data_IF_112770762014
#
_entry.id   IF_112770762014
#
_cell.length_a   1.000
_cell.length_b   1.000
_cell.length_c   1.000
_cell.angle_alpha   90.00
_cell.angle_beta   90.00
_cell.angle_gamma   90.00
#
_symmetry.space_group_name_H-M   'P 1'
#
loop_
_entity.id
_entity.type
_entity.pdbx_description
1 polymer ?
#
# COMPACT_ATOMS: atom_id res chain seq x y z
N UNK A 1 -13.20 -31.06 -4.67
CA UNK A 1 -12.17 -30.97 -5.20
C UNK A 1 -11.14 -30.78 -4.72
N UNK A 2 -10.53 -31.75 -4.54
CA UNK A 2 -8.69 -31.17 -3.72
C UNK A 2 -7.89 -31.03 -4.45
N UNK A 3 -7.75 -29.61 -4.48
CA UNK A 3 -6.35 -28.91 -5.35
C UNK A 3 -4.90 -29.44 -5.15
N UNK A 4 -4.73 -30.18 -6.22
CA UNK A 4 -3.34 -30.74 -5.73
C UNK A 4 -2.26 -29.63 -6.55
N UNK A 5 -1.71 -29.15 -5.43
CA UNK A 5 -0.42 -28.16 -5.39
C UNK A 5 1.00 -29.49 -6.11
N UNK A 6 1.85 -28.88 -6.74
CA UNK A 6 3.07 -29.16 -6.99
C UNK A 6 3.84 -29.50 -5.73
N UNK A 7 4.83 -30.57 -5.72
CA UNK A 7 5.54 -30.97 -4.22
C UNK A 7 6.35 -29.67 -3.94
N UNK A 8 6.69 -28.83 -4.66
CA UNK A 8 7.48 -27.71 -4.16
C UNK A 8 6.59 -26.80 -3.42
N UNK A 9 5.54 -26.37 -4.04
CA UNK A 9 4.41 -25.19 -3.11
C UNK A 9 3.88 -26.17 -1.88
N UNK A 10 3.68 -27.25 -1.89
CA UNK A 10 3.43 -27.96 -0.84
C UNK A 10 4.08 -28.28 0.21
N UNK A 11 5.68 -28.05 0.14
CA UNK A 11 6.76 -28.13 0.83
C UNK A 11 6.94 -27.04 1.29
N UNK A 12 6.50 -25.48 0.67
CA UNK A 12 6.76 -24.52 1.47
C UNK A 12 5.02 -24.17 1.72
N UNK A 13 4.08 -24.63 1.95
CA UNK A 13 3.28 -24.05 3.29
C UNK A 13 3.45 -25.34 3.83
N UNK A 14 3.76 -26.47 3.86
CA UNK A 14 4.08 -26.94 5.36
C UNK A 14 5.33 -25.80 6.50
N UNK A 15 5.44 -25.34 5.90
CA UNK A 15 6.69 -23.79 6.57
C UNK A 15 5.85 -22.98 6.64
N UNK A 16 4.57 -22.35 6.73
CA UNK A 16 4.00 -21.43 7.02
C UNK A 16 2.20 -21.77 7.79
N UNK A 17 2.35 -21.27 8.99
CA UNK A 17 1.21 -21.37 9.99
C UNK A 17 0.97 -20.28 10.49
N UNK A 18 0.02 -20.06 11.40
CA UNK A 18 -0.86 -19.14 11.78
C UNK A 18 -0.15 -17.93 12.74
N UNK A 19 1.09 -18.71 12.56
CA UNK A 19 2.07 -17.74 14.03
C UNK A 19 3.26 -17.42 13.10
N UNK A 20 3.41 -17.80 11.88
CA UNK A 20 4.31 -16.71 10.79
C UNK A 20 4.17 -15.93 10.83
N UNK A 21 5.71 -14.87 11.00
CA UNK A 21 5.57 -13.59 11.03
C UNK A 21 6.11 -13.09 9.72
N UNK A 22 5.74 -12.02 8.72
CA UNK A 22 6.46 -10.94 8.06
C UNK A 22 7.86 -11.29 7.74
N UNK A 23 8.52 -11.35 9.02
CA UNK A 23 9.75 -11.41 8.71
C UNK A 23 10.33 -12.89 8.56
N UNK A 24 9.42 -13.84 8.56
CA UNK A 24 9.88 -15.62 8.66
C UNK A 24 9.68 -15.60 7.03
N UNK A 25 8.55 -14.81 6.34
CA UNK A 25 8.19 -15.43 5.18
C UNK A 25 9.55 -14.41 4.05
N UNK A 26 9.74 -13.11 4.13
CA UNK A 26 11.56 -12.88 4.09
C UNK A 26 12.27 -13.82 3.55
N UNK A 27 12.68 -14.53 4.94
CA UNK A 27 13.38 -15.30 5.10
C UNK A 27 13.30 -16.79 3.86
N UNK A 28 12.11 -17.53 4.18
CA UNK A 28 11.69 -18.34 3.11
C UNK A 28 11.75 -17.66 1.83
N UNK A 29 11.32 -16.13 1.39
CA UNK A 29 11.03 -15.63 0.15
C UNK A 29 12.42 -15.72 -0.61
N UNK A 30 13.94 -15.74 0.45
CA UNK A 30 15.23 -15.36 0.25
C UNK A 30 15.78 -16.58 -0.28
N UNK A 31 15.27 -17.69 0.31
CA UNK A 31 15.55 -19.23 0.47
C UNK A 31 15.06 -19.48 -1.46
N UNK A 32 13.92 -19.63 -1.59
CA UNK A 32 12.97 -19.91 -2.96
C UNK A 32 13.69 -18.39 -4.12
N UNK A 33 14.21 -17.83 -3.84
CA UNK A 33 14.03 -16.28 -4.71
C UNK A 33 13.03 -15.96 -5.28
N UNK A 34 13.47 -15.74 -6.89
CA UNK A 34 12.39 -15.52 -7.80
C UNK A 34 11.51 -16.93 -8.25
N UNK A 35 10.49 -17.21 -8.22
CA UNK A 35 9.73 -18.22 -9.39
C UNK A 35 8.44 -18.00 -9.30
N UNK A 36 8.29 -17.65 -10.74
CA UNK A 36 6.69 -16.71 -11.14
C UNK A 36 5.46 -17.99 -10.38
N UNK A 37 6.14 -18.99 -11.09
CA UNK A 37 5.31 -20.75 -11.17
C UNK A 37 4.48 -20.65 -9.81
N UNK A 38 5.78 -20.79 -8.87
CA UNK A 38 5.21 -20.57 -7.46
C UNK A 38 4.70 -19.77 -6.77
N UNK A 39 4.99 -18.77 -7.18
CA UNK A 39 3.92 -17.92 -6.92
C UNK A 39 2.59 -17.63 -7.02
N UNK A 40 2.59 -17.95 -8.21
CA UNK A 40 0.78 -18.31 -8.47
C UNK A 40 -0.09 -19.20 -7.97
N UNK A 41 1.05 -20.48 -8.04
CA UNK A 41 0.45 -21.62 -6.91
C UNK A 41 0.23 -21.13 -5.41
N UNK A 42 1.26 -20.82 -4.90
CA UNK A 42 0.91 -20.23 -3.30
C UNK A 42 -0.31 -18.84 -3.17
N UNK A 43 -0.54 -18.29 -4.74
CA UNK A 43 -1.61 -17.43 -4.76
C UNK A 43 -3.20 -17.81 -4.87
N UNK A 44 -3.12 -18.85 -5.45
CA UNK A 44 -3.89 -19.68 -5.49
C UNK A 44 -4.80 -20.16 -4.22
N UNK A 45 -3.62 -20.58 -3.00
CA UNK A 45 -4.27 -20.92 -2.10
C UNK A 45 -5.53 -20.04 -1.35
N UNK A 46 -5.56 -18.89 -1.75
CA UNK A 46 -6.59 -17.82 -1.37
C UNK A 46 -6.26 -17.54 0.65
N UNK A 47 -5.16 -18.48 0.85
CA UNK A 47 -5.34 -17.75 2.49
C UNK A 47 -4.07 -16.69 2.44
N UNK A 48 -3.56 -15.67 3.26
CA UNK A 48 -2.81 -14.52 3.48
C UNK A 48 -1.38 -14.39 3.31
N UNK A 49 -1.19 -15.54 4.21
CA UNK A 49 0.36 -15.49 3.88
C UNK A 49 1.03 -16.14 2.95
N UNK A 50 0.61 -17.40 2.43
CA UNK A 50 0.87 -17.93 1.37
C UNK A 50 1.07 -16.84 -0.10
N UNK A 51 -0.20 -15.35 -0.19
CA UNK A 51 -0.26 -14.99 -1.28
C UNK A 51 0.61 -13.38 -0.62
N UNK A 52 1.02 -13.62 0.73
CA UNK A 52 2.26 -12.72 0.87
C UNK A 52 3.94 -13.01 0.44
N UNK A 53 3.62 -14.04 1.06
CA UNK A 53 4.91 -14.90 0.06
C UNK A 53 4.98 -14.92 -1.59
N UNK A 54 3.70 -15.11 -1.91
CA UNK A 54 4.13 -15.30 -3.39
C UNK A 54 3.96 -13.91 -3.50
N UNK A 55 3.52 -12.50 -3.61
CA UNK A 55 4.31 -11.42 -4.22
C UNK A 55 5.33 -11.02 -3.79
N UNK A 56 6.44 -11.65 -2.53
CA UNK A 56 7.96 -11.74 -2.40
C UNK A 56 8.43 -12.61 -3.29
N UNK A 57 8.02 -13.36 -4.03
CA UNK A 57 8.85 -14.62 -5.15
C UNK A 57 8.44 -14.24 -6.78
N UNK A 58 7.46 -13.68 -6.57
CA UNK A 58 6.72 -13.36 -8.12
C UNK A 58 7.89 -12.64 -8.94
N UNK A 59 7.78 -13.00 -10.28
CA UNK A 59 8.42 -11.95 -11.40
C UNK A 59 7.89 -10.77 -11.64
N UNK A 60 8.73 -9.69 -10.95
CA UNK A 60 8.04 -8.42 -11.54
C UNK A 60 7.94 -8.13 -13.02
N UNK A 61 9.06 -8.50 -13.81
CA UNK A 61 8.78 -9.13 -15.65
C UNK A 61 7.36 -9.25 -15.89
N UNK A 62 6.82 -9.92 -15.27
CA UNK A 62 5.36 -10.94 -16.04
C UNK A 62 4.28 -10.18 -15.39
N UNK A 63 4.56 -9.07 -14.86
CA UNK A 63 3.23 -8.69 -14.17
C UNK A 63 2.30 -7.52 -15.24
N UNK A 64 1.63 -7.83 -15.33
CA UNK A 64 0.85 -7.21 -16.43
C UNK A 64 -0.22 -6.79 -15.99
N UNK A 65 -0.99 -5.67 -16.31
CA UNK A 65 -2.56 -4.91 -16.34
C UNK A 65 -3.63 -5.98 -15.46
N UNK A 66 -3.33 -7.32 -16.66
CA UNK A 66 -4.40 -8.12 -16.22
C UNK A 66 -4.06 -9.13 -15.27
N UNK A 67 -3.05 -9.00 -14.77
CA UNK A 67 -2.63 -9.94 -13.87
C UNK A 67 -3.01 -9.32 -12.52
N UNK A 68 -2.29 -7.56 -12.20
CA UNK A 68 -2.95 -7.01 -11.48
C UNK A 68 -4.01 -6.77 -11.66
N UNK A 69 -4.92 -6.69 -12.04
CA UNK A 69 -6.97 -6.58 -12.30
C UNK A 69 -7.16 -8.06 -11.63
N UNK A 70 -6.54 -9.16 -11.93
CA UNK A 70 -7.00 -10.71 -11.50
C UNK A 70 -6.91 -10.48 -9.69
N UNK A 71 -5.32 -10.32 -9.38
CA UNK A 71 -4.73 -10.33 -8.05
C UNK A 71 -6.03 -9.58 -7.58
N UNK A 72 -6.05 -7.84 -7.82
CA UNK A 72 -6.74 -6.65 -6.89
C UNK A 72 -8.27 -7.79 -6.74
N UNK A 73 -9.31 -8.26 -7.40
CA UNK A 73 -10.38 -9.30 -7.30
C UNK A 73 -9.93 -10.23 -6.08
N UNK A 74 -8.82 -10.99 -6.82
CA UNK A 74 -8.85 -11.35 -5.54
C UNK A 74 -8.25 -11.32 -4.15
N UNK A 75 -7.59 -9.85 -4.00
CA UNK A 75 -7.89 -10.12 -2.75
C UNK A 75 -8.84 -9.27 -2.59
N UNK A 76 -10.13 -8.95 -3.06
CA UNK A 76 -11.54 -8.74 -2.39
C UNK A 76 -12.42 -9.67 -1.87
N UNK A 77 -11.47 -10.86 -2.18
CA UNK A 77 -12.13 -11.99 -0.76
C UNK A 77 -11.26 -11.90 0.82
N UNK A 78 -10.91 -11.46 0.84
CA UNK A 78 -10.18 -11.06 1.96
C UNK A 78 -10.63 -9.69 2.69
N UNK A 79 -10.52 -10.03 3.86
CA UNK A 79 -11.42 -8.83 5.22
C UNK A 79 -10.03 -7.19 5.35
N UNK A 80 -10.83 -6.62 5.47
CA UNK A 80 -10.62 -5.31 4.94
C UNK A 80 -9.17 -5.13 5.01
N UNK A 81 -8.48 -4.94 6.16
CA UNK A 81 -7.15 -5.04 6.38
C UNK A 81 -6.67 -5.93 5.34
N UNK A 82 -6.38 -7.19 5.78
CA UNK A 82 -5.82 -7.69 5.00
C UNK A 82 -5.58 -7.27 3.16
N UNK A 83 -6.59 -7.14 2.73
CA UNK A 83 -6.69 -6.91 1.19
C UNK A 83 -5.85 -5.58 1.18
N UNK A 84 -6.00 -4.30 2.11
CA UNK A 84 -5.04 -3.30 1.99
C UNK A 84 -3.60 -3.90 2.34
N UNK A 85 -3.28 -4.53 3.03
CA UNK A 85 -1.79 -5.21 3.55
C UNK A 85 -1.42 -5.80 2.28
N UNK A 86 -2.24 -6.90 1.47
CA UNK A 86 -1.55 -7.42 0.45
C UNK A 86 -1.64 -6.63 -0.57
N UNK A 87 -2.15 -5.31 -0.65
CA UNK A 87 -1.89 -4.36 -1.97
C UNK A 87 -0.76 -3.81 -2.09
N UNK A 88 -0.68 -2.54 -0.39
CA UNK A 88 0.50 -2.46 -0.12
C UNK A 88 1.53 -2.99 -0.28
N UNK A 89 1.63 -4.50 0.34
CA UNK A 89 2.80 -5.06 0.17
C UNK A 89 3.41 -5.27 -1.67
N UNK A 90 2.01 -5.54 -2.18
CA UNK A 90 2.17 -5.69 -3.77
C UNK A 90 2.73 -4.37 -4.44
N UNK A 91 2.29 -3.34 -3.71
CA UNK A 91 2.57 -1.73 -4.64
C UNK A 91 4.27 -1.82 -4.15
N UNK A 92 4.79 -2.45 -2.77
CA UNK A 92 6.30 -1.83 -2.55
C UNK A 92 7.35 -3.02 -3.23
N UNK A 93 6.62 -4.36 -2.72
CA UNK A 93 7.17 -5.87 -3.56
C UNK A 93 7.72 -5.56 -5.32
N UNK A 94 6.77 -4.86 -5.88
CA UNK A 94 6.36 -5.49 -7.21
C UNK A 94 6.04 -4.37 -7.79
N UNK A 95 5.48 -3.72 -7.94
CA UNK A 95 4.77 -2.13 -8.82
C UNK A 95 5.69 -1.35 -8.91
N UNK A 96 6.55 -1.00 -8.28
CA UNK A 96 7.33 0.24 -8.17
C UNK A 96 8.28 -0.27 -8.49
N UNK A 97 9.15 -1.29 -8.80
CA UNK A 97 9.84 -2.09 -9.51
C UNK A 97 10.32 -1.61 -11.08
N UNK A 98 9.34 -1.02 -11.41
CA UNK A 98 9.49 -1.11 -13.04
C UNK A 98 8.63 -0.10 -13.79
N UNK A 99 9.46 0.48 -14.73
CA UNK A 99 8.67 1.77 -15.50
C UNK A 99 7.13 1.72 -15.77
N UNK A 100 6.63 0.42 -16.73
CA UNK A 100 5.78 0.32 -16.90
C UNK A 100 4.13 0.07 -15.93
N UNK A 101 4.77 -0.39 -14.88
CA UNK A 101 3.86 -0.80 -13.86
C UNK A 101 3.64 0.78 -12.65
N UNK A 102 4.62 1.37 -12.47
CA UNK A 102 4.63 2.88 -12.50
C UNK A 102 4.03 3.63 -12.92
N UNK A 103 3.47 3.70 -14.60
CA UNK A 103 2.48 3.95 -14.94
C UNK A 103 1.22 3.94 -15.68
N UNK A 104 1.40 2.57 -15.06
CA UNK A 104 0.03 2.02 -14.88
C UNK A 104 -0.65 2.59 -13.27
N UNK A 105 0.28 2.43 -12.26
CA UNK A 105 -0.17 3.16 -10.74
C UNK A 105 -0.89 4.87 -11.09
N UNK A 106 0.38 5.57 -11.93
CA UNK A 106 -0.21 6.87 -12.47
C UNK A 106 -1.22 6.73 -13.08
N UNK A 107 -1.72 5.92 -13.67
CA UNK A 107 -3.12 6.03 -14.31
C UNK A 107 -4.47 5.75 -13.38
N UNK A 108 -4.53 5.44 -12.72
CA UNK A 108 -5.01 4.62 -11.53
C UNK A 108 -6.16 5.83 -10.49
N UNK A 109 -5.80 7.12 -10.84
CA UNK A 109 -6.23 8.24 -9.95
C UNK A 109 -8.03 7.89 -9.78
N UNK A 110 -8.53 7.45 -10.92
CA UNK A 110 -10.36 7.29 -11.30
C UNK A 110 -10.13 5.93 -11.75
N UNK A 111 -9.48 5.00 -11.31
CA UNK A 111 -10.10 3.49 -11.35
C UNK A 111 -11.16 2.75 -10.87
N UNK A 112 -11.55 2.08 -11.13
CA UNK A 112 -12.89 1.52 -10.73
C UNK A 112 -12.87 0.48 -9.40
N UNK A 113 -11.28 0.24 -9.47
CA UNK A 113 -10.57 -0.13 -7.73
C UNK A 113 -10.32 0.54 -7.13
N UNK A 114 -11.03 0.51 -5.67
CA UNK A 114 -10.19 1.44 -4.44
C UNK A 114 -8.84 1.12 -4.05
N UNK A 115 -8.66 -0.51 -4.22
CA UNK A 115 -7.25 -0.35 -4.31
C UNK A 115 -6.09 -0.18 -4.96
N UNK A 116 -6.06 0.38 -6.38
CA UNK A 116 -5.58 0.55 -7.58
C UNK A 116 -5.53 2.13 -7.19
N UNK A 117 -6.98 2.48 -6.45
CA UNK A 117 -7.17 4.39 -5.94
C UNK A 117 -6.00 4.23 -4.58
N UNK A 118 -6.25 3.34 -4.20
CA UNK A 118 -5.11 3.69 -2.66
C UNK A 118 -4.07 3.56 -3.55
N UNK A 119 -3.67 2.80 -4.00
CA UNK A 119 -1.64 2.77 -4.50
C UNK A 119 -1.59 3.87 -5.14
N UNK A 120 -2.70 4.12 -6.58
CA UNK A 120 -2.16 5.68 -6.94
C UNK A 120 -1.82 7.02 -6.11
N UNK A 121 -2.47 7.20 -4.87
CA UNK A 121 -2.55 8.01 -3.36
C UNK A 121 -1.56 7.48 -2.75
N UNK A 122 -1.19 6.27 -2.38
CA UNK A 122 0.23 6.02 -1.47
C UNK A 122 1.24 6.19 -2.31
N UNK A 123 1.33 6.16 -3.62
CA UNK A 123 2.66 6.53 -4.29
C UNK A 123 3.09 7.24 -4.24
N UNK A 124 1.91 9.03 -4.42
CA UNK A 124 2.01 9.97 -4.28
C UNK A 124 2.32 10.66 -3.12
N UNK A 125 2.29 10.17 -2.19
CA UNK A 125 2.99 10.09 -0.94
C UNK A 125 4.34 9.62 -0.35
N UNK A 126 4.38 8.32 -1.24
CA UNK A 126 5.22 7.77 -0.68
C UNK A 126 7.32 8.85 -1.36
N UNK A 127 6.71 9.49 -2.93
CA UNK A 127 7.33 10.45 -3.20
C UNK A 127 7.27 11.34 -2.59
N UNK A 128 6.90 11.69 -1.51
CA UNK A 128 7.18 12.91 -0.33
C UNK A 128 7.74 12.43 0.72
N UNK A 129 7.37 11.54 1.31
CA UNK A 129 7.80 10.77 2.27
C UNK A 129 9.36 10.73 2.54
N UNK A 130 9.97 9.95 1.62
CA UNK A 130 11.55 10.05 1.56
C UNK A 130 12.23 11.80 1.60
N UNK A 131 11.75 12.59 1.72
CA UNK A 131 12.22 13.86 1.74
C UNK A 131 12.82 14.41 1.04
N UNK A 132 12.79 13.60 -0.33
CA UNK A 132 13.30 13.95 -2.16
C UNK A 132 11.91 15.09 -2.53
N UNK A 133 12.72 15.86 -3.36
CA UNK A 133 11.81 16.72 -4.28
C UNK A 133 11.07 15.59 -5.04
N UNK A 134 9.34 15.97 -4.59
CA UNK A 134 8.65 15.26 -5.62
C UNK A 134 8.14 15.95 -7.20
N UNK A 135 7.47 15.19 -7.97
CA UNK A 135 7.16 16.19 -9.05
C UNK A 135 6.16 17.08 -8.35
N UNK A 136 6.30 18.55 -9.43
CA UNK A 136 5.24 19.84 -8.77
C UNK A 136 4.31 20.02 -9.26
N UNK A 137 3.48 18.66 -8.77
CA UNK A 137 2.13 18.51 -8.82
C UNK A 137 1.04 18.62 -7.42
N UNK A 138 2.08 19.34 -6.61
CA UNK A 138 1.47 19.34 -5.28
C UNK A 138 -0.35 20.45 -5.46
N UNK A 139 -0.22 21.36 -5.80
CA UNK A 139 -1.32 22.24 -5.86
C UNK A 139 -2.18 21.52 -6.61
N UNK A 140 -2.11 20.69 -7.50
CA UNK A 140 -2.98 19.80 -7.93
C UNK A 140 -3.58 18.14 -7.35
N UNK A 141 -2.95 17.71 -6.28
CA UNK A 141 -3.08 16.53 -5.17
C UNK A 141 -3.85 17.37 -3.90
N UNK A 142 -3.73 18.68 -3.76
CA UNK A 142 -4.23 19.15 -2.65
C UNK A 142 -5.58 19.32 -3.29
N UNK A 143 -6.22 19.83 -4.26
CA UNK A 143 -7.09 20.46 -4.83
C UNK A 143 -7.82 19.31 -4.94
N UNK A 144 -7.69 18.29 -5.29
CA UNK A 144 -8.69 16.64 -5.38
C UNK A 144 -8.85 16.24 -3.78
N UNK A 145 -7.60 15.90 -3.27
CA UNK A 145 -7.57 15.85 -1.84
C UNK A 145 -9.08 16.34 -1.16
N UNK A 146 -9.06 18.42 -0.99
CA UNK A 146 -10.08 18.37 -0.99
C UNK A 146 -11.45 18.81 -1.36
N UNK A 147 -11.50 17.92 -2.39
CA UNK A 147 -12.51 17.95 -3.15
C UNK A 147 -13.57 16.89 -2.50
N UNK A 148 -12.50 15.47 -2.05
CA UNK A 148 -13.47 14.29 -2.49
C UNK A 148 -12.37 13.11 -1.13
N UNK A 149 -11.42 13.55 -0.15
CA UNK A 149 -11.25 13.40 0.57
C UNK A 149 -12.65 12.53 1.33
N UNK A 150 -13.28 13.38 1.71
CA UNK A 150 -14.38 12.68 2.65
C UNK A 150 -15.70 12.15 2.01
N UNK A 151 -15.05 11.79 0.55
CA UNK A 151 -16.17 11.08 -0.07
C UNK A 151 -15.59 9.87 -0.67
N UNK A 152 -14.32 9.79 -0.24
CA UNK A 152 -13.74 8.30 -0.75
C UNK A 152 -14.19 7.46 -0.09
N UNK A 153 -13.77 6.11 -0.90
CA UNK A 153 -13.56 4.95 0.07
C UNK A 153 -12.43 4.71 0.58
N UNK A 154 -12.88 3.72 1.99
CA UNK A 154 -11.50 4.23 3.31
C UNK A 154 -10.28 3.67 2.99
N UNK A 155 -10.25 2.55 1.94
CA UNK A 155 -9.24 1.83 1.39
C UNK A 155 -8.16 3.63 0.57
N UNK A 156 -8.80 4.24 0.00
CA UNK A 156 -8.34 5.37 -0.64
C UNK A 156 -8.10 6.95 0.29
N UNK A 157 -9.51 7.09 1.17
CA UNK A 157 -9.47 7.86 2.18
C UNK A 157 -8.09 7.72 2.72
N UNK A 158 -7.59 6.47 3.57
CA UNK A 158 -6.81 6.88 4.23
C UNK A 158 -4.92 7.14 3.58
N UNK A 159 -4.59 6.55 2.22
CA UNK A 159 -4.10 6.65 1.17
C UNK A 159 -3.78 8.52 0.89
N UNK A 160 -4.89 9.24 0.44
CA UNK A 160 -5.66 10.55 0.36
C UNK A 160 -4.75 11.06 1.80
N UNK A 161 -4.75 10.70 3.01
CA UNK A 161 -4.75 11.05 3.91
C UNK A 161 -3.44 11.36 4.46
N UNK A 162 -2.71 10.22 4.15
CA UNK A 162 -1.19 9.98 4.23
C UNK A 162 -0.57 10.79 3.49
N UNK A 163 -1.16 11.33 1.97
CA UNK A 163 -0.70 12.05 0.82
C UNK A 163 -0.84 13.54 1.19
N UNK A 164 -2.05 13.78 1.88
CA UNK A 164 -1.80 15.36 2.63
C UNK A 164 -0.99 15.35 3.94
N UNK A 165 -0.94 14.35 4.62
CA UNK A 165 0.52 14.66 5.70
C UNK A 165 1.75 14.69 5.18
N UNK A 166 2.12 14.03 4.63
CA UNK A 166 3.63 14.24 4.23
C UNK A 166 3.38 15.37 3.18
N UNK A 167 2.63 15.97 2.48
CA UNK A 167 2.89 17.23 1.79
C UNK A 167 2.87 18.37 3.11
N UNK A 168 2.38 18.06 3.82
CA UNK A 168 2.12 19.17 5.05
C UNK A 168 3.44 19.33 5.75
N UNK A 169 4.35 17.80 6.35
CA UNK A 169 5.15 18.18 6.44
C UNK A 169 6.46 18.97 5.65
N UNK A 170 6.73 17.84 4.77
CA UNK A 170 8.20 18.73 4.08
C UNK A 170 7.40 19.84 2.68
N UNK A 171 6.45 20.32 2.77
CA UNK A 171 6.02 21.68 1.64
C UNK A 171 5.00 22.26 2.55
N UNK A 172 6.00 23.08 3.37
CA UNK A 172 5.91 24.28 4.30
C UNK A 172 4.66 25.13 4.04
N UNK A 173 4.75 25.54 2.57
CA UNK A 173 3.82 26.74 2.47
C UNK A 173 2.68 25.89 2.12
N UNK A 174 2.62 24.47 2.34
CA UNK A 174 0.90 23.82 2.23
C UNK A 174 0.71 23.51 3.89
N UNK A 175 1.52 23.48 4.67
CA UNK A 175 1.49 22.91 6.10
C UNK A 175 -0.13 23.23 6.94
N UNK A 176 -0.28 24.61 6.75
CA UNK A 176 -1.60 25.36 7.55
C UNK A 176 -2.87 24.32 6.52
N UNK A 177 -2.59 24.33 5.21
CA UNK A 177 -3.86 24.07 4.30
C UNK A 177 -4.34 22.36 4.76
N UNK A 178 -3.09 21.43 5.02
CA UNK A 178 -3.08 20.28 5.26
C UNK A 178 -3.87 20.32 6.93
N UNK A 179 -3.83 21.17 7.70
CA UNK A 179 -3.90 20.98 9.14
C UNK A 179 -5.32 21.36 9.31
N UNK A 180 -5.44 22.48 8.60
CA UNK A 180 -7.26 22.86 8.74
C UNK A 180 -7.94 21.56 7.74
N UNK A 181 -7.07 20.99 6.70
CA UNK A 181 -8.15 19.86 6.09
C UNK A 181 -8.53 18.96 7.04
N UNK A 182 -7.50 18.42 7.89
CA UNK A 182 -7.47 17.37 9.26
C UNK A 182 -8.71 17.49 9.76
N UNK A 183 -8.43 19.47 10.08
CA UNK A 183 -9.60 20.05 11.24
C UNK A 183 -10.99 19.56 10.42
N UNK A 184 -10.91 20.00 9.30
CA UNK A 184 -12.98 20.33 8.68
C UNK A 184 -13.07 18.90 9.06
N UNK A 185 -12.04 17.64 8.07
CA UNK A 185 -12.55 16.06 8.09
C UNK A 185 -12.96 15.30 9.69
N UNK A 186 -11.87 15.74 10.44
CA UNK A 186 -12.08 15.08 11.78
C UNK A 186 -11.61 13.62 11.59
N UNK A 187 -11.30 13.18 10.07
CA UNK A 187 -10.69 11.73 9.84
C UNK A 187 -9.75 11.63 10.93
N UNK A 188 -9.78 10.28 11.22
CA UNK A 188 -8.90 9.81 12.10
C UNK A 188 -8.86 10.14 13.80
N UNK A 189 -9.63 11.10 14.29
CA UNK A 189 -9.14 12.30 15.44
C UNK A 189 -9.39 11.14 16.54
N UNK A 190 -8.52 11.17 17.82
CA UNK A 190 -9.01 10.40 18.44
C UNK A 190 -8.39 8.94 18.66
N UNK A 191 -7.75 8.65 17.17
CA UNK A 191 -7.18 7.02 17.03
C UNK A 191 -6.29 6.37 17.99
N UNK A 192 -6.40 5.62 18.79
CA UNK A 192 -5.66 5.24 19.77
C UNK A 192 -4.13 4.42 18.98
N UNK A 193 -3.03 4.62 19.08
CA UNK A 193 -1.94 3.90 18.51
C UNK A 193 -0.79 3.21 19.46
N UNK A 194 0.18 2.22 18.99
CA UNK A 194 0.68 1.84 19.98
C UNK A 194 2.18 2.63 19.91
N UNK A 195 2.75 2.56 21.09
CA UNK A 195 3.79 3.55 21.60
C UNK A 195 5.05 3.46 20.86
N UNK A 196 5.43 4.48 20.32
CA UNK A 196 6.29 5.00 19.22
C UNK A 196 5.65 5.30 17.65
N UNK A 197 4.04 4.73 17.46
CA UNK A 197 3.68 5.10 16.00
C UNK A 197 2.79 6.24 16.27
N UNK A 198 2.82 7.24 14.71
CA UNK A 198 2.04 8.45 15.21
C UNK A 198 0.49 8.21 14.69
N UNK A 199 -0.21 8.55 15.23
CA UNK A 199 -2.11 9.09 14.52
C UNK A 199 -1.94 9.37 13.71
N UNK A 200 -3.12 8.57 12.36
CA UNK A 200 -3.21 9.49 11.40
C UNK A 200 -3.91 10.89 11.07
N UNK A 201 -4.14 11.41 12.47
CA UNK A 201 -5.34 12.67 12.43
C UNK A 201 -4.09 14.03 11.86
N UNK A 202 -4.40 14.20 10.92
CA UNK A 202 -3.58 15.15 10.15
C UNK A 202 -2.74 16.29 10.96
N UNK A 203 -3.41 17.19 11.55
CA UNK A 203 -2.88 18.36 12.69
C UNK A 203 -2.00 17.43 13.94
N UNK A 204 -2.08 16.57 14.11
CA UNK A 204 -1.36 15.23 14.83
C UNK A 204 -0.05 14.84 14.21
N UNK A 205 -0.46 14.51 13.00
CA UNK A 205 0.46 13.58 12.32
C UNK A 205 1.83 14.90 11.84
N UNK A 206 1.00 15.66 11.25
CA UNK A 206 2.32 16.98 10.70
C UNK A 206 3.10 17.52 12.30
N UNK A 207 2.61 17.61 13.06
CA UNK A 207 3.02 18.56 13.91
C UNK A 207 3.78 17.29 14.57
N UNK A 208 3.85 16.24 15.26
CA UNK A 208 4.72 14.84 15.33
C UNK A 208 5.85 14.87 14.65
N UNK A 209 5.81 14.41 13.27
CA UNK A 209 6.71 13.74 12.20
C UNK A 209 7.89 15.07 11.63
N UNK A 210 6.86 16.13 11.91
CA UNK A 210 7.90 17.51 11.47
C UNK A 210 8.71 17.22 12.87
N UNK A 211 8.46 17.50 13.76
CA UNK A 211 9.26 17.59 15.12
C UNK A 211 10.68 16.51 14.90
N UNK A 212 9.97 15.03 14.92
CA UNK A 212 10.90 13.80 14.44
C UNK A 212 11.97 14.36 13.71
N UNK A 213 11.91 15.47 12.59
CA UNK A 213 12.80 15.49 11.53
C UNK A 213 13.26 17.01 11.61
N UNK A 214 12.84 17.59 12.86
CA UNK A 214 13.51 19.01 12.94
C UNK A 214 12.82 19.98 11.73
N UNK A 215 11.91 19.65 11.31
CA UNK A 215 11.17 20.64 10.38
C UNK A 215 10.12 21.94 10.36
#
# INVERSE_FOLDING_TARGET
MVMEYASKAKNVLDQINTKTKLGDLRKIAKDIKKDHELAMELWSTGSLLPRLLAILIMDNKQVSQDLINMLDQDMQTHAFDERNQLMDWFMANQLVKDKKTIALIESWEKSHSALQRRVFWYYQGRLRWVGQIPPANTPALLGKIEANLAKEEPEVQWAMNFTAGWIGIYDKQYRNRCITLGEKTGLYKGEMVSKGCTPNYLPEFITIESNKRNL
#
